data_IF_265153352624
#
_entry.id   IF_265153352624
#
_cell.length_a   1.000
_cell.length_b   1.000
_cell.length_c   1.000
_cell.angle_alpha   90.00
_cell.angle_beta   90.00
_cell.angle_gamma   90.00
#
_symmetry.space_group_name_H-M   'P 1'
#
loop_
_entity.id
_entity.type
_entity.pdbx_description
1 polymer ?
#
# COMPACT_ATOMS: atom_id res chain seq x y z
N UNK A 1 -27.26 41.98 -15.74
CA UNK A 1 -27.65 40.66 -15.96
C UNK A 1 -27.64 39.16 -15.48
N UNK A 2 -28.81 38.47 -15.55
CA UNK A 2 -29.20 37.65 -14.63
C UNK A 2 -28.46 36.41 -15.22
N UNK A 3 -27.75 35.71 -15.01
CA UNK A 3 -26.89 34.81 -15.61
C UNK A 3 -27.78 33.21 -14.88
N UNK A 4 -28.95 32.60 -15.38
CA UNK A 4 -29.22 31.30 -15.35
C UNK A 4 -28.37 30.30 -15.08
N UNK A 5 -27.64 29.18 -14.14
CA UNK A 5 -27.23 28.49 -14.68
C UNK A 5 -27.89 27.39 -14.83
N UNK A 6 -27.44 26.75 -16.25
CA UNK A 6 -27.89 25.28 -16.60
C UNK A 6 -27.42 24.06 -15.28
N UNK A 7 -28.09 23.66 -14.55
CA UNK A 7 -27.86 22.36 -13.42
C UNK A 7 -27.88 21.45 -13.97
N UNK A 8 -28.18 21.31 -15.23
CA UNK A 8 -28.40 20.01 -15.85
C UNK A 8 -26.94 19.24 -16.52
N UNK A 9 -26.05 19.75 -16.84
CA UNK A 9 -25.01 19.93 -17.15
C UNK A 9 -23.42 19.47 -16.53
N UNK A 10 -24.20 19.28 -15.04
CA UNK A 10 -22.96 19.09 -13.87
C UNK A 10 -23.74 17.68 -12.81
N UNK A 11 -24.11 17.02 -13.45
CA UNK A 11 -24.63 15.88 -12.39
C UNK A 11 -23.35 15.48 -12.26
N UNK A 12 -23.13 15.00 -10.62
CA UNK A 12 -21.99 14.22 -10.07
C UNK A 12 -22.47 12.91 -9.45
N UNK A 13 -21.60 11.88 -10.11
CA UNK A 13 -22.23 10.59 -9.83
C UNK A 13 -21.66 10.39 -8.55
N UNK A 14 -22.52 9.33 -7.90
CA UNK A 14 -22.06 8.73 -6.27
C UNK A 14 -21.62 7.59 -6.83
N UNK A 15 -20.43 6.85 -6.48
CA UNK A 15 -20.04 5.85 -7.10
C UNK A 15 -20.44 4.35 -6.07
N UNK A 16 -20.26 4.58 -4.67
CA UNK A 16 -20.75 3.65 -3.65
C UNK A 16 -20.12 4.27 -2.57
N UNK A 17 -21.15 3.83 -1.35
CA UNK A 17 -20.93 4.62 0.06
C UNK A 17 -19.99 3.24 0.62
N UNK A 18 -18.77 3.90 1.48
CA UNK A 18 -17.64 2.67 2.67
C UNK A 18 -18.85 1.74 3.08
N UNK A 19 -20.28 2.43 3.51
CA UNK A 19 -20.91 0.83 4.21
C UNK A 19 -20.95 0.05 3.02
N UNK A 20 -21.50 0.21 1.61
CA UNK A 20 -22.01 -0.76 0.91
C UNK A 20 -20.67 -1.62 0.93
N UNK A 21 -19.88 -1.25 0.93
CA UNK A 21 -18.22 -1.95 0.84
C UNK A 21 -18.23 -3.26 1.85
N UNK A 22 -18.14 -2.91 3.06
CA UNK A 22 -18.53 -3.60 4.23
C UNK A 22 -19.33 -4.31 4.03
N UNK A 23 -20.30 -4.08 3.52
CA UNK A 23 -21.83 -5.45 4.03
C UNK A 23 -21.44 -6.36 2.65
N UNK A 24 -20.55 -5.98 1.80
CA UNK A 24 -20.28 -7.52 1.01
C UNK A 24 -19.14 -7.88 1.17
N UNK A 25 -18.44 -8.16 2.60
CA UNK A 25 -17.49 -9.29 2.89
C UNK A 25 -17.90 -10.70 2.76
N UNK A 26 -17.60 -11.43 2.45
CA UNK A 26 -17.65 -12.80 2.64
C UNK A 26 -17.59 -13.75 3.99
N UNK A 27 -18.83 -13.94 4.84
CA UNK A 27 -18.47 -14.59 6.11
C UNK A 27 -17.84 -16.22 5.63
N UNK A 28 -16.57 -16.27 5.96
CA UNK A 28 -16.10 -18.02 6.19
C UNK A 28 -16.32 -18.44 7.10
N UNK A 29 -17.57 -19.39 6.83
CA UNK A 29 -17.64 -20.85 7.59
C UNK A 29 -16.83 -22.13 7.61
N UNK A 30 -15.65 -21.53 8.97
CA UNK A 30 -14.70 -22.70 9.25
C UNK A 30 -15.78 -23.50 10.45
N UNK A 31 -16.42 -24.62 9.70
CA UNK A 31 -16.38 -26.28 10.22
C UNK A 31 -15.20 -27.07 10.83
N UNK A 32 -15.02 -26.27 11.70
CA UNK A 32 -13.51 -26.86 12.51
C UNK A 32 -13.66 -27.85 13.28
N UNK A 33 -12.87 -29.00 12.32
CA UNK A 33 -12.83 -29.94 12.27
C UNK A 33 -11.88 -30.77 13.73
N UNK A 34 -12.61 -30.79 15.03
CA UNK A 34 -10.97 -31.40 15.76
C UNK A 34 -10.58 -32.30 15.81
N UNK A 35 -9.30 -32.31 15.23
CA UNK A 35 -7.90 -33.28 15.40
C UNK A 35 -7.80 -33.54 16.77
N UNK A 36 -8.23 -35.04 17.12
CA UNK A 36 -7.24 -35.85 18.92
C UNK A 36 -5.65 -35.92 18.66
N UNK A 37 -5.40 -34.61 19.25
CA UNK A 37 -4.01 -34.95 19.41
C UNK A 37 -3.18 -35.96 20.75
N UNK A 38 -2.70 -36.91 20.52
CA UNK A 38 -2.05 -37.71 21.55
C UNK A 38 -0.34 -37.20 21.57
N UNK A 39 -0.40 -37.01 23.33
CA UNK A 39 0.86 -36.64 23.53
C UNK A 39 1.69 -38.20 24.13
N UNK A 40 3.07 -37.37 24.32
CA UNK A 40 3.77 -38.31 24.74
C UNK A 40 3.54 -39.11 26.08
N UNK A 41 2.98 -38.66 26.56
CA UNK A 41 2.12 -39.21 27.99
C UNK A 41 1.24 -40.06 27.57
N UNK A 42 0.44 -40.42 26.35
CA UNK A 42 -0.58 -40.88 26.16
C UNK A 42 0.51 -42.23 25.34
N UNK A 43 1.60 -42.65 25.17
CA UNK A 43 2.46 -43.36 24.61
C UNK A 43 2.93 -43.84 25.94
N UNK A 44 3.41 -43.62 26.61
CA UNK A 44 4.27 -43.84 27.65
C UNK A 44 3.00 -44.69 28.53
N UNK A 45 1.91 -44.05 28.91
CA UNK A 45 0.82 -44.96 29.40
C UNK A 45 0.24 -46.03 28.67
N UNK A 46 0.21 -46.04 27.41
CA UNK A 46 -0.20 -47.64 26.46
C UNK A 46 0.97 -47.86 26.45
N UNK A 47 2.36 -48.29 26.62
CA UNK A 47 3.38 -49.15 26.70
C UNK A 47 3.70 -49.42 27.99
N UNK A 48 3.34 -48.64 29.20
CA UNK A 48 3.10 -49.23 30.71
C UNK A 48 1.67 -50.24 30.80
N UNK A 49 1.07 -50.03 30.47
CA UNK A 49 -0.18 -50.83 30.42
C UNK A 49 0.14 -52.32 29.76
N UNK A 50 0.44 -52.23 28.17
CA UNK A 50 0.92 -53.47 28.03
C UNK A 50 2.50 -53.85 28.15
N UNK A 51 3.34 -53.81 28.49
CA UNK A 51 4.46 -53.92 28.99
C UNK A 51 4.50 -54.38 30.58
N UNK A 52 4.53 -53.61 31.29
CA UNK A 52 4.21 -53.88 33.16
C UNK A 52 3.10 -54.61 33.67
N UNK A 53 1.57 -54.46 32.72
CA UNK A 53 0.42 -54.72 33.37
C UNK A 53 0.12 -56.13 32.31
N UNK A 54 0.64 -56.34 31.55
CA UNK A 54 0.52 -57.43 30.56
C UNK A 54 -1.19 -57.87 30.14
N UNK A 55 -1.62 -56.56 29.86
CA UNK A 55 -2.58 -55.86 29.50
C UNK A 55 -3.01 -56.09 27.88
N UNK A 56 -3.97 -56.99 27.23
CA UNK A 56 -4.01 -56.32 25.29
C UNK A 56 -4.11 -55.23 25.22
N UNK A 57 -3.34 -55.18 24.10
CA UNK A 57 -3.81 -53.94 23.10
C UNK A 57 -4.89 -53.33 23.41
N UNK A 58 -6.54 -53.57 23.15
CA UNK A 58 -7.44 -53.84 23.41
C UNK A 58 -7.83 -53.13 24.10
N UNK A 59 -7.37 -54.11 25.64
CA UNK A 59 -8.09 -53.34 27.03
C UNK A 59 -7.03 -52.04 27.55
N UNK A 60 -5.49 -52.09 26.58
CA UNK A 60 -5.37 -50.53 27.21
C UNK A 60 -5.97 -49.29 26.41
N UNK A 61 -6.08 -49.70 24.69
CA UNK A 61 -6.80 -48.68 24.08
C UNK A 61 -8.30 -48.47 25.15
N UNK A 62 -9.47 -49.25 25.74
CA UNK A 62 -10.32 -48.87 26.40
C UNK A 62 -10.34 -47.97 27.29
N UNK A 63 -8.65 -48.45 28.34
CA UNK A 63 -8.65 -48.04 29.50
C UNK A 63 -8.35 -46.22 28.97
N UNK A 64 -7.45 -45.93 28.50
CA UNK A 64 -7.06 -44.95 28.12
C UNK A 64 -7.63 -43.87 27.22
N UNK A 65 -8.76 -44.30 26.65
CA UNK A 65 -9.56 -43.68 25.90
C UNK A 65 -8.89 -43.52 24.33
N UNK A 66 -7.99 -44.02 23.62
CA UNK A 66 -7.28 -44.03 22.51
C UNK A 66 -7.63 -44.46 21.53
N UNK A 67 -7.87 -44.43 20.38
CA UNK A 67 -8.42 -44.52 19.30
C UNK A 67 -7.39 -45.90 19.00
N UNK A 68 -7.76 -47.01 18.58
CA UNK A 68 -7.71 -48.42 18.20
C UNK A 68 -6.69 -48.43 17.20
N UNK A 69 -6.98 -47.51 16.12
CA UNK A 69 -6.10 -47.22 14.89
C UNK A 69 -4.46 -46.62 15.35
N UNK A 70 -4.56 -46.16 16.47
CA UNK A 70 -3.30 -45.42 17.01
C UNK A 70 -2.51 -46.25 17.77
N UNK A 71 -3.12 -46.90 18.57
CA UNK A 71 -2.07 -48.45 19.36
C UNK A 71 -1.73 -49.12 19.01
N UNK A 72 -2.73 -49.66 17.68
CA UNK A 72 -2.00 -50.78 16.76
C UNK A 72 -0.80 -50.04 16.28
N UNK A 73 -0.82 -48.71 15.38
CA UNK A 73 0.52 -47.99 14.62
C UNK A 73 1.54 -48.16 15.70
N UNK A 74 1.10 -47.71 16.72
CA UNK A 74 2.48 -47.79 17.80
C UNK A 74 3.34 -48.87 18.17
N UNK A 75 2.28 -50.02 18.26
CA UNK A 75 2.76 -51.33 18.97
C UNK A 75 3.68 -51.64 17.45
N UNK A 76 3.11 -51.12 16.51
CA UNK A 76 4.29 -51.78 15.01
C UNK A 76 4.98 -51.30 15.01
N UNK A 77 5.34 -49.62 14.99
CA UNK A 77 6.51 -48.39 15.21
C UNK A 77 6.92 -49.15 16.57
N UNK A 78 6.99 -49.76 17.51
CA UNK A 78 7.65 -50.30 18.36
C UNK A 78 8.84 -51.50 18.39
N UNK A 79 7.92 -52.43 17.30
CA UNK A 79 8.41 -53.59 16.83
C UNK A 79 9.40 -53.47 15.79
N UNK A 80 9.37 -52.53 14.75
CA UNK A 80 10.34 -52.21 13.95
C UNK A 80 11.80 -51.39 14.40
N UNK A 81 11.44 -50.18 15.21
CA UNK A 81 12.20 -49.66 15.69
C UNK A 81 11.53 -48.63 17.23
N UNK A 82 11.96 -48.87 18.00
CA UNK A 82 11.31 -48.30 19.54
C UNK A 82 12.05 -46.65 19.71
N UNK A 83 13.26 -46.55 19.59
CA UNK A 83 13.42 -45.34 19.53
C UNK A 83 12.81 -44.16 18.58
N UNK A 84 12.23 -44.98 17.33
CA UNK A 84 11.62 -43.78 16.76
C UNK A 84 10.34 -42.96 17.05
N UNK A 85 9.34 -44.22 18.20
CA UNK A 85 7.88 -43.49 18.62
C UNK A 85 8.08 -41.75 19.02
N UNK A 86 9.35 -42.15 19.68
CA UNK A 86 9.23 -40.50 20.61
C UNK A 86 9.65 -39.33 19.53
N UNK A 87 10.34 -39.79 18.20
CA UNK A 87 10.98 -38.73 17.76
C UNK A 87 9.81 -38.39 16.47
N UNK A 88 9.82 -36.94 16.82
CA UNK A 88 9.22 -36.14 15.84
C UNK A 88 9.48 -35.76 14.55
N UNK A 89 9.11 -36.38 13.76
CA UNK A 89 9.57 -36.04 12.04
C UNK A 89 8.92 -34.41 12.17
N UNK A 90 9.65 -34.24 11.78
CA UNK A 90 9.32 -32.38 10.84
C UNK A 90 9.00 -32.84 10.13
N UNK A 91 7.60 -32.40 9.65
CA UNK A 91 6.60 -32.73 8.46
C UNK A 91 7.66 -31.97 7.12
N UNK A 92 8.10 -32.92 6.30
CA UNK A 92 8.13 -32.13 5.29
C UNK A 92 7.38 -31.01 4.18
N UNK A 93 7.72 -29.87 4.85
CA UNK A 93 7.38 -28.67 4.23
C UNK A 93 7.31 -28.84 2.81
N UNK A 94 5.90 -28.18 1.86
CA UNK A 94 5.64 -28.50 0.63
C UNK A 94 6.98 -27.52 -0.22
N UNK A 95 7.20 -27.96 -0.98
CA UNK A 95 8.14 -27.39 -2.23
C UNK A 95 8.00 -25.69 -2.25
N UNK A 96 8.89 -25.00 -2.01
CA UNK A 96 8.61 -23.73 -2.38
C UNK A 96 8.03 -23.33 -3.95
N UNK A 97 7.46 -22.53 -4.47
CA UNK A 97 6.86 -22.54 -5.97
C UNK A 97 7.71 -21.15 -6.84
N UNK A 98 8.42 -20.65 -5.79
CA UNK A 98 9.11 -19.12 -6.13
C UNK A 98 10.43 -19.49 -5.45
N UNK A 99 11.45 -19.05 -6.28
CA UNK A 99 12.89 -19.50 -5.65
C UNK A 99 13.67 -18.38 -6.03
N UNK A 100 14.99 -18.29 -5.95
CA UNK A 100 16.08 -17.19 -6.07
C UNK A 100 15.86 -16.53 -7.18
N UNK A 101 15.81 -17.32 -8.47
CA UNK A 101 15.25 -17.05 -9.60
C UNK A 101 14.38 -16.16 -10.14
N UNK A 102 13.58 -15.84 -9.40
CA UNK A 102 12.38 -15.04 -9.22
C UNK A 102 12.74 -13.96 -8.34
N UNK A 103 13.20 -14.09 -7.16
CA UNK A 103 13.63 -12.97 -6.63
C UNK A 103 14.65 -11.98 -7.35
N UNK A 104 15.60 -12.32 -7.88
CA UNK A 104 16.23 -11.76 -8.92
C UNK A 104 15.87 -10.49 -9.24
N UNK A 105 14.65 -11.24 -10.35
CA UNK A 105 13.68 -10.74 -11.22
C UNK A 105 12.64 -9.57 -10.59
N UNK A 106 12.41 -9.78 -9.25
CA UNK A 106 11.24 -8.88 -8.95
C UNK A 106 12.37 -7.96 -8.39
N UNK A 107 13.75 -7.51 -7.52
CA UNK A 107 14.56 -7.12 -7.21
C UNK A 107 15.17 -6.28 -8.55
N UNK A 108 15.52 -6.17 -9.16
CA UNK A 108 15.57 -5.90 -10.91
C UNK A 108 14.45 -5.30 -11.49
N UNK A 109 13.06 -5.47 -10.82
CA UNK A 109 12.37 -4.71 -11.68
C UNK A 109 11.77 -3.60 -10.58
N UNK A 110 11.51 -3.84 -9.32
CA UNK A 110 11.67 -2.90 -8.26
C UNK A 110 12.25 -1.57 -7.90
N UNK A 111 14.02 -1.96 -8.26
CA UNK A 111 14.85 -1.08 -8.08
C UNK A 111 14.54 -0.30 -9.48
N UNK A 112 14.07 -0.55 -10.47
CA UNK A 112 13.36 0.48 -11.42
C UNK A 112 12.26 1.25 -11.60
N UNK A 113 10.97 0.52 -11.36
CA UNK A 113 10.17 1.51 -10.47
C UNK A 113 10.25 1.11 -9.16
N UNK A 114 10.49 2.06 -8.29
CA UNK A 114 9.94 1.66 -6.58
C UNK A 114 8.55 1.40 -6.27
N UNK A 115 7.49 2.51 -7.37
CA UNK A 115 6.30 2.71 -7.37
C UNK A 115 5.33 1.41 -7.98
N UNK A 116 5.78 0.29 -8.55
CA UNK A 116 5.83 -0.98 -8.90
C UNK A 116 4.57 -1.26 -7.83
N UNK A 117 3.34 -1.66 -8.78
CA UNK A 117 1.95 -2.74 -8.21
C UNK A 117 2.41 -4.01 -8.67
N UNK A 118 1.59 -4.50 -7.51
CA UNK A 118 2.14 -6.28 -6.97
C UNK A 118 1.63 -6.85 -8.46
N UNK A 119 0.86 -6.24 -9.04
CA UNK A 119 0.19 -6.83 -10.25
C UNK A 119 1.09 -7.12 -11.23
N UNK A 120 1.87 -5.41 -11.69
CA UNK A 120 2.75 -5.45 -12.95
C UNK A 120 4.13 -5.99 -12.08
N UNK A 121 4.54 -6.41 -11.01
CA UNK A 121 5.45 -7.53 -10.35
C UNK A 121 5.08 -9.12 -11.18
N UNK A 122 3.73 -9.83 -10.63
CA UNK A 122 2.85 -10.65 -10.49
C UNK A 122 3.16 -10.80 -12.19
N UNK A 123 2.65 -9.78 -13.36
CA UNK A 123 2.46 -10.04 -14.86
C UNK A 123 3.98 -9.87 -15.14
N UNK A 124 5.53 -9.03 -14.71
CA UNK A 124 6.67 -9.25 -14.98
C UNK A 124 6.95 -10.93 -14.58
N UNK A 125 7.06 -11.18 -13.68
CA UNK A 125 7.01 -12.87 -13.41
C UNK A 125 6.07 -13.92 -14.51
N UNK A 126 4.96 -13.90 -14.51
CA UNK A 126 4.42 -14.77 -15.88
C UNK A 126 4.93 -14.56 -16.85
N UNK A 127 5.40 -13.31 -17.45
CA UNK A 127 6.28 -12.97 -18.54
C UNK A 127 7.31 -13.61 -18.84
N UNK A 128 8.18 -13.71 -18.37
CA UNK A 128 9.29 -14.72 -17.85
C UNK A 128 9.52 -15.95 -17.54
N UNK A 129 8.67 -16.67 -17.00
CA UNK A 129 8.32 -17.53 -15.97
C UNK A 129 6.95 -18.53 -16.96
N UNK A 130 7.02 -18.57 -17.86
CA UNK A 130 5.60 -18.99 -18.56
C UNK A 130 4.52 -20.18 -17.84
N UNK A 131 5.31 -20.70 -17.03
CA UNK A 131 4.41 -22.07 -16.85
C UNK A 131 4.44 -21.72 -14.98
N UNK A 132 4.99 -20.67 -14.76
CA UNK A 132 4.66 -19.82 -13.33
C UNK A 132 3.09 -19.59 -12.79
N UNK A 133 2.37 -20.99 -11.71
CA UNK A 133 1.47 -20.34 -11.67
C UNK A 133 1.15 -20.22 -9.88
N UNK A 134 1.22 -18.83 -9.70
CA UNK A 134 0.98 -18.22 -8.72
C UNK A 134 -0.14 -17.18 -8.02
N UNK A 135 -0.24 -17.34 -6.97
CA UNK A 135 -1.28 -16.12 -6.34
C UNK A 135 -0.65 -15.21 -5.84
N UNK A 136 -1.64 -13.76 -6.13
CA UNK A 136 -1.07 -12.60 -5.05
C UNK A 136 -1.04 -12.80 -4.24
N UNK A 137 -1.27 -13.25 -3.11
CA UNK A 137 -0.70 -13.57 -1.81
C UNK A 137 0.80 -14.38 -1.86
N UNK A 138 0.84 -14.82 -2.47
CA UNK A 138 1.88 -16.04 -2.31
C UNK A 138 3.28 -14.82 -2.91
N UNK A 139 2.85 -13.76 -4.33
CA UNK A 139 3.64 -13.04 -4.41
C UNK A 139 4.14 -11.82 -3.32
N UNK A 140 3.41 -11.75 -2.41
CA UNK A 140 3.34 -10.73 -1.70
C UNK A 140 4.10 -10.74 -0.31
N UNK A 141 3.70 -12.54 -0.02
CA UNK A 141 4.32 -12.52 1.18
C UNK A 141 5.80 -13.30 0.59
N UNK A 142 6.26 -13.36 -0.71
CA UNK A 142 7.41 -13.67 -1.24
C UNK A 142 8.46 -12.22 -1.21
N UNK A 143 7.40 -11.32 -1.46
CA UNK A 143 7.79 -9.99 -1.49
C UNK A 143 8.72 -9.38 -0.17
N UNK A 144 7.72 -9.40 0.50
CA UNK A 144 7.91 -9.02 2.02
C UNK A 144 9.12 -9.99 2.66
N UNK A 145 8.92 -11.33 3.12
CA UNK A 145 9.91 -12.18 3.57
C UNK A 145 10.94 -12.57 2.78
N UNK A 146 10.76 -12.62 2.04
CA UNK A 146 12.13 -13.07 1.01
C UNK A 146 12.82 -12.39 0.22
N UNK A 147 12.14 -11.19 -0.21
CA UNK A 147 13.20 -9.71 -1.26
C UNK A 147 13.03 -9.03 0.09
N UNK A 148 12.94 -9.73 1.12
CA UNK A 148 13.00 -8.23 1.90
C UNK A 148 12.57 -6.37 2.12
N UNK A 149 11.58 -6.75 1.36
CA UNK A 149 10.97 -5.40 0.77
C UNK A 149 9.97 -5.02 1.63
N UNK A 150 9.51 -3.71 1.76
CA UNK A 150 8.43 -3.55 2.42
C UNK A 150 7.59 -1.82 1.71
N UNK A 151 6.55 -2.33 1.41
CA UNK A 151 5.82 -1.07 1.02
C UNK A 151 5.88 0.19 1.98
N UNK A 152 6.77 1.48 1.92
CA UNK A 152 6.50 2.71 2.77
C UNK A 152 5.82 3.64 1.73
N UNK A 153 5.60 4.85 2.83
CA UNK A 153 5.09 6.28 2.09
C UNK A 153 6.05 6.65 1.19
N UNK A 154 6.84 7.02 -0.20
CA UNK A 154 6.88 7.40 -0.68
C UNK A 154 7.60 9.30 0.03
N UNK A 155 8.73 9.28 0.25
CA UNK A 155 9.00 10.42 0.28
C UNK A 155 9.81 11.50 -1.11
N UNK A 156 9.22 12.06 -1.81
CA UNK A 156 9.26 12.82 -3.06
C UNK A 156 10.06 14.44 -2.90
N UNK A 157 11.54 13.88 -3.16
CA UNK A 157 12.60 15.44 -3.35
C UNK A 157 12.55 15.62 -4.17
N UNK A 158 13.02 16.98 -4.96
CA UNK A 158 13.41 17.50 -5.55
C UNK A 158 15.11 17.90 -5.36
N UNK A 159 16.33 17.01 -6.56
CA UNK A 159 17.27 16.68 -6.13
C UNK A 159 17.88 18.18 -6.05
N UNK A 160 17.07 19.62 -6.35
CA UNK A 160 17.44 20.54 -6.17
C UNK A 160 17.61 21.11 -4.81
N UNK A 161 16.68 20.07 -3.59
CA UNK A 161 16.59 20.86 -2.89
C UNK A 161 17.63 20.25 -2.06
N UNK A 162 18.54 20.03 -1.78
CA UNK A 162 20.06 19.45 -1.24
C UNK A 162 21.08 19.59 -1.57
N UNK A 163 21.36 21.03 -2.26
CA UNK A 163 22.25 21.87 -2.96
C UNK A 163 23.02 22.59 -1.71
N UNK A 164 23.93 22.42 -1.28
CA UNK A 164 24.31 23.77 -0.32
C UNK A 164 24.04 25.01 -0.28
N UNK A 165 24.14 25.72 -1.78
CA UNK A 165 23.41 26.95 -1.86
C UNK A 165 22.11 27.08 -1.45
N UNK A 166 21.08 25.85 -1.88
CA UNK A 166 19.95 25.62 -1.00
C UNK A 166 19.32 25.32 -0.08
N UNK A 167 20.45 25.13 0.76
CA UNK A 167 20.82 25.40 2.28
C UNK A 167 20.91 26.44 3.17
N UNK A 168 21.62 26.89 2.55
CA UNK A 168 22.19 28.54 2.86
C UNK A 168 20.99 29.24 2.93
N UNK A 169 20.53 29.13 1.43
CA UNK A 169 19.43 30.62 1.20
C UNK A 169 18.06 30.05 2.14
N UNK A 170 17.71 29.27 2.74
CA UNK A 170 16.84 28.73 3.74
C UNK A 170 17.34 28.82 5.28
N UNK A 171 18.68 28.94 5.27
CA UNK A 171 18.85 29.38 7.08
C UNK A 171 18.72 31.22 6.88
N UNK A 172 19.35 31.64 5.89
CA UNK A 172 19.22 32.68 5.89
C UNK A 172 18.07 33.57 5.92
N UNK A 173 16.70 33.00 5.03
CA UNK A 173 15.68 33.40 5.20
C UNK A 173 14.75 32.97 6.41
N UNK A 174 14.93 32.17 7.35
CA UNK A 174 14.87 31.59 8.74
C UNK A 174 15.20 32.63 9.64
N UNK A 175 16.44 33.20 9.42
CA UNK A 175 17.33 34.46 10.33
C UNK A 175 16.72 35.38 9.83
N UNK A 176 16.34 35.91 8.78
CA UNK A 176 16.02 36.81 8.66
C UNK A 176 13.99 37.66 9.17
N UNK A 177 13.58 36.42 9.22
CA UNK A 177 12.31 36.76 9.39
C UNK A 177 12.17 36.38 11.15
N UNK A 178 13.21 35.47 11.35
CA UNK A 178 13.40 35.27 13.51
C UNK A 178 13.79 36.89 14.20
N UNK A 179 13.99 37.61 13.48
CA UNK A 179 14.39 38.85 13.66
C UNK A 179 12.59 40.36 13.33
N UNK A 180 11.54 39.51 12.97
CA UNK A 180 10.44 40.12 12.68
C UNK A 180 9.25 39.21 13.88
N UNK A 181 8.12 40.39 14.10
CA UNK A 181 7.17 40.00 14.42
C UNK A 181 6.02 38.53 13.92
N UNK A 182 6.82 38.08 13.38
CA UNK A 182 5.74 37.48 12.24
C UNK A 182 5.38 35.95 13.23
N UNK A 183 4.28 36.17 13.41
CA UNK A 183 3.67 34.47 13.78
C UNK A 183 2.79 33.97 12.84
N UNK A 184 3.18 32.79 12.60
CA UNK A 184 2.49 31.92 11.67
C UNK A 184 0.95 31.39 11.92
N UNK A 185 0.66 31.76 13.39
CA UNK A 185 -0.54 31.21 14.03
C UNK A 185 -1.34 32.28 14.07
N UNK A 186 -0.83 33.44 14.04
CA UNK A 186 -1.59 35.07 14.10
C UNK A 186 -1.47 35.82 13.20
N UNK A 187 -0.92 36.40 12.66
CA UNK A 187 -0.50 37.63 11.43
C UNK A 187 -0.14 36.67 10.36
N UNK A 188 -0.21 35.46 10.10
CA UNK A 188 0.31 34.87 8.63
C UNK A 188 -0.81 34.90 7.57
N UNK A 189 -0.86 34.34 6.48
CA UNK A 189 -2.03 33.93 5.22
C UNK A 189 -1.07 33.45 4.65
N UNK A 190 -1.65 32.12 4.34
CA UNK A 190 -0.46 30.97 3.57
C UNK A 190 -1.30 30.89 2.36
N UNK A 191 -0.54 31.40 0.34
CA UNK A 191 -0.90 31.55 -0.58
C UNK A 191 -0.45 30.30 -1.07
N UNK A 192 -0.78 28.75 -1.55
CA UNK A 192 -0.27 28.36 -2.24
C UNK A 192 -1.07 27.71 -3.75
N UNK A 193 -0.79 26.81 -4.62
CA UNK A 193 -0.78 26.28 -5.74
C UNK A 193 -0.62 25.20 -5.61
N UNK A 194 -1.43 24.59 -5.41
CA UNK A 194 -1.68 22.71 -5.19
C UNK A 194 -2.11 22.46 -6.67
N UNK A 195 -1.03 21.62 -7.30
CA UNK A 195 -0.86 21.27 -9.15
C UNK A 195 -1.50 19.61 -8.65
N UNK A 196 -2.49 19.37 -9.32
CA UNK A 196 -2.66 18.01 -9.60
C UNK A 196 -2.11 17.19 -10.81
N UNK A 197 -0.99 16.87 -10.77
CA UNK A 197 -0.91 15.94 -12.48
C UNK A 197 -1.34 14.56 -12.32
N UNK A 198 -2.06 14.38 -13.68
CA UNK A 198 -2.92 13.41 -13.86
C UNK A 198 -1.72 11.81 -13.73
N UNK A 199 -0.33 12.40 -13.90
CA UNK A 199 0.85 11.76 -13.82
C UNK A 199 1.26 11.03 -11.87
N UNK A 200 0.34 12.13 -11.20
CA UNK A 200 0.83 11.77 -9.40
C UNK A 200 0.89 10.36 -9.24
N UNK A 201 2.26 10.16 -8.93
CA UNK A 201 2.57 8.79 -8.74
C UNK A 201 2.33 8.21 -7.65
N UNK A 202 1.96 7.04 -7.17
CA UNK A 202 1.71 6.60 -5.44
C UNK A 202 2.38 7.14 -4.62
N UNK A 203 1.48 7.48 -3.29
CA UNK A 203 2.09 7.65 -2.16
C UNK A 203 2.78 6.86 -1.51
N UNK A 204 2.79 5.55 -2.18
CA UNK A 204 3.71 3.98 -1.33
C UNK A 204 4.36 3.42 -2.66
N UNK A 205 6.05 3.34 -2.31
CA UNK A 205 6.89 2.72 -2.94
C UNK A 205 7.43 1.65 -1.98
N UNK A 206 8.27 0.64 -2.59
CA UNK A 206 8.80 -0.48 -2.21
C UNK A 206 9.95 0.19 -1.99
N UNK A 207 10.66 -0.61 -0.56
CA UNK A 207 11.99 -0.25 -0.16
C UNK A 207 12.61 -1.49 0.59
N UNK A 208 13.60 -1.66 0.60
CA UNK A 208 14.29 -2.67 1.50
C UNK A 208 13.85 -2.70 3.25
N UNK A 209 13.62 -3.33 3.93
CA UNK A 209 13.21 -3.37 5.55
C UNK A 209 14.60 -2.21 6.10
N UNK A 210 13.85 -1.60 6.78
CA UNK A 210 14.51 -0.50 7.61
C UNK A 210 14.98 0.70 6.64
N UNK A 211 15.20 0.72 5.23
CA UNK A 211 15.30 1.83 4.81
C UNK A 211 14.13 3.05 4.15
N UNK A 212 14.69 4.19 3.86
CA UNK A 212 13.57 4.95 3.54
C UNK A 212 12.84 4.92 2.07
N UNK A 213 11.65 5.25 1.66
CA UNK A 213 11.19 5.00 0.37
C UNK A 213 11.54 6.23 -0.40
N UNK A 214 12.80 6.67 -1.01
CA UNK A 214 12.88 7.71 -1.54
C UNK A 214 12.66 7.28 -3.08
N UNK A 215 11.83 8.36 -3.67
CA UNK A 215 11.34 8.58 -4.77
C UNK A 215 11.58 9.67 -5.63
N UNK A 216 12.47 9.61 -7.11
CA UNK A 216 13.19 10.78 -7.62
C UNK A 216 12.23 11.42 -8.88
N UNK A 217 11.56 11.90 -8.78
CA UNK A 217 10.04 12.29 -9.90
C UNK A 217 10.73 13.46 -10.80
N UNK A 218 10.71 13.35 -12.31
CA UNK A 218 11.08 14.08 -13.42
C UNK A 218 9.90 15.16 -13.47
N UNK A 219 10.43 16.53 -13.59
CA UNK A 219 9.51 17.87 -13.50
C UNK A 219 8.82 17.28 -15.33
N UNK A 220 7.81 16.60 -14.99
CA UNK A 220 7.26 16.73 -16.32
C UNK A 220 5.99 17.50 -16.34
N UNK A 221 5.80 18.32 -17.10
CA UNK A 221 4.60 18.89 -17.73
C UNK A 221 3.54 18.20 -18.54
N UNK A 222 2.55 17.71 -17.53
CA UNK A 222 1.32 17.31 -18.31
C UNK A 222 0.27 18.64 -17.95
N UNK A 223 -1.05 18.50 -18.37
CA UNK A 223 -2.42 18.85 -18.31
C UNK A 223 -2.70 18.68 -17.00
N UNK A 224 -2.84 19.76 -16.20
CA UNK A 224 -2.86 20.08 -14.76
C UNK A 224 -3.99 20.40 -14.08
N UNK A 225 -4.98 20.20 -13.36
CA UNK A 225 -5.90 20.49 -12.41
C UNK A 225 -5.09 21.18 -11.33
N UNK A 226 -5.41 22.73 -11.28
CA UNK A 226 -4.90 23.57 -10.21
C UNK A 226 -5.27 23.75 -9.07
N UNK A 227 -5.21 24.00 -7.92
CA UNK A 227 -6.09 24.32 -7.07
C UNK A 227 -4.83 25.49 -5.99
N UNK A 228 -5.87 26.75 -6.36
CA UNK A 228 -5.26 28.00 -5.43
C UNK A 228 -5.87 27.83 -4.04
N UNK A 229 -4.93 28.22 -3.05
CA UNK A 229 -5.64 28.08 -1.63
C UNK A 229 -4.71 29.34 -0.82
N UNK A 230 -5.47 30.21 0.30
CA UNK A 230 -5.02 30.86 0.97
C UNK A 230 -5.61 30.90 2.43
N UNK A 231 -5.11 30.19 3.25
CA UNK A 231 -5.25 29.79 5.04
C UNK A 231 -4.88 30.23 5.20
N UNK A 232 -5.17 30.46 6.91
CA UNK A 232 -4.66 31.04 7.86
C UNK A 232 -4.47 29.97 9.23
N UNK A 233 -3.95 29.88 10.06
CA UNK A 233 -3.54 29.17 11.22
C UNK A 233 -5.37 28.43 12.02
N UNK A 234 -5.90 29.55 11.14
CA UNK A 234 -7.57 29.38 12.18
C UNK A 234 -8.52 28.85 11.01
N UNK A 235 -8.32 28.79 9.59
CA UNK A 235 -9.55 28.67 9.00
C UNK A 235 -9.00 28.51 7.25
N UNK A 236 -9.57 27.98 6.48
CA UNK A 236 -9.61 27.83 4.94
C UNK A 236 -10.65 29.41 4.49
N UNK A 237 -9.64 30.39 3.90
CA UNK A 237 -9.99 31.44 3.41
C UNK A 237 -10.63 31.87 2.23
N UNK A 238 -10.00 30.92 1.40
CA UNK A 238 -10.27 31.36 -0.21
C UNK A 238 -9.81 29.96 -0.68
N UNK A 239 -10.61 29.57 -1.12
CA UNK A 239 -10.27 28.43 -2.91
C UNK A 239 -10.33 28.31 -3.95
N UNK A 240 -9.50 28.45 -5.51
CA UNK A 240 -9.94 28.51 -6.60
C UNK A 240 -9.51 27.16 -7.22
N UNK A 241 -10.66 26.48 -8.05
CA UNK A 241 -10.01 25.20 -8.82
C UNK A 241 -10.38 25.62 -10.03
N UNK A 242 -8.85 25.57 -10.88
CA UNK A 242 -8.65 25.38 -12.00
C UNK A 242 -8.84 24.15 -12.99
N UNK A 243 -9.85 23.59 -13.78
CA UNK A 243 -9.91 22.66 -14.34
C UNK A 243 -8.55 23.03 -15.68
N UNK A 244 -8.15 21.96 -16.41
CA UNK A 244 -7.79 21.94 -17.72
C UNK A 244 -8.35 22.10 -18.68
N UNK A 245 -8.59 22.92 -19.25
CA UNK A 245 -9.42 23.47 -20.64
C UNK A 245 -9.36 21.93 -21.67
N UNK A 246 -10.73 21.13 -22.03
CA UNK A 246 -10.62 20.55 -22.84
C UNK A 246 -10.29 21.15 -24.20
N UNK A 247 -9.15 20.23 -24.83
CA UNK A 247 -9.18 21.24 -26.76
C UNK A 247 -10.50 21.48 -27.27
N UNK A 248 -11.21 22.27 -27.63
CA UNK A 248 -12.24 22.95 -28.22
C UNK A 248 -12.15 22.19 -29.93
N UNK A 249 -13.50 21.48 -29.93
CA UNK A 249 -13.15 20.83 -31.45
C UNK A 249 -13.52 22.15 -32.57
N UNK A 250 -12.61 22.98 -32.61
CA UNK A 250 -12.05 23.87 -33.54
C UNK A 250 -12.87 23.82 -34.61
N UNK A 251 -14.21 24.56 -35.10
CA UNK A 251 -14.56 24.84 -36.23
C UNK A 251 -13.43 25.77 -36.48
N UNK A 252 -12.80 25.65 -37.87
CA UNK A 252 -12.13 26.70 -38.24
C UNK A 252 -12.91 28.34 -38.07
N UNK A 253 -12.77 28.90 -37.50
CA UNK A 253 -13.01 30.90 -37.58
C UNK A 253 -11.89 31.22 -38.19
N UNK A 254 -10.89 31.87 -39.20
CA UNK A 254 -10.21 32.75 -39.59
C UNK A 254 -10.23 33.93 -38.89
N UNK A 255 -9.42 34.35 -38.44
CA UNK A 255 -8.86 35.72 -37.90
C UNK A 255 -8.34 36.12 -36.28
N UNK A 256 -8.68 35.00 -35.67
CA UNK A 256 -7.96 35.16 -34.11
C UNK A 256 -8.13 33.46 -33.52
N UNK A 257 -6.40 33.75 -33.27
CA UNK A 257 -6.03 32.59 -32.46
C UNK A 257 -5.68 33.14 -31.15
N UNK A 258 -6.92 32.74 -30.15
CA UNK A 258 -6.87 32.88 -28.69
C UNK A 258 -6.06 32.13 -28.34
N UNK A 259 -4.51 32.60 -27.84
CA UNK A 259 -3.66 31.62 -27.34
C UNK A 259 -4.38 31.69 -25.72
N UNK A 260 -4.97 30.58 -25.50
CA UNK A 260 -5.40 29.70 -24.24
C UNK A 260 -4.08 29.40 -23.39
N UNK A 261 -4.00 30.21 -22.20
CA UNK A 261 -2.83 29.69 -21.32
C UNK A 261 -3.18 28.44 -21.02
N UNK A 262 -2.02 27.62 -20.96
CA UNK A 262 -2.05 26.22 -20.83
C UNK A 262 -1.82 26.45 -19.10
N UNK A 263 -1.71 27.49 -17.98
CA UNK A 263 -1.33 27.14 -17.09
C UNK A 263 -2.11 28.49 -16.16
N UNK A 264 -1.89 28.51 -15.12
CA UNK A 264 -2.17 29.73 -13.81
C UNK A 264 -1.07 30.64 -14.32
N UNK A 265 -1.49 32.01 -15.04
CA UNK A 265 -0.81 33.35 -15.74
C UNK A 265 -1.14 34.35 -14.32
N UNK A 266 -0.33 35.20 -14.45
CA UNK A 266 -0.13 36.13 -12.82
C UNK A 266 -1.28 36.84 -12.88
N UNK A 267 -2.47 37.49 -13.59
CA UNK A 267 -3.56 37.74 -14.38
C UNK A 267 -4.33 36.96 -12.80
N UNK A 268 -4.57 35.82 -13.19
CA UNK A 268 -5.10 34.80 -12.62
C UNK A 268 -4.94 34.56 -10.67
N UNK A 269 -3.60 34.91 -10.39
CA UNK A 269 -3.29 34.94 -9.22
C UNK A 269 -3.25 36.15 -8.69
N UNK A 270 -3.29 37.96 -9.00
CA UNK A 270 -4.15 38.78 -9.26
C UNK A 270 -5.86 38.49 -8.14
N UNK A 271 -6.04 38.52 -9.66
CA UNK A 271 -7.72 38.27 -9.56
C UNK A 271 -7.49 37.38 -7.97
N UNK A 272 -7.33 36.15 -7.65
CA UNK A 272 -7.34 35.22 -6.65
C UNK A 272 -7.46 35.81 -5.40
N UNK A 273 -5.74 37.43 -5.20
CA UNK A 273 -5.69 37.89 -3.83
C UNK A 273 -6.31 38.81 -3.99
N UNK A 274 -6.81 39.46 -5.08
CA UNK A 274 -8.38 40.28 -4.66
C UNK A 274 -9.29 39.51 -4.00
N UNK A 275 -10.03 38.50 -4.38
CA UNK A 275 -10.82 37.56 -3.84
C UNK A 275 -10.93 37.41 -2.62
N UNK A 276 -9.88 36.94 -2.58
CA UNK A 276 -9.16 36.43 -0.96
C UNK A 276 -8.91 37.74 -0.08
N UNK A 277 -8.21 39.28 -0.46
CA UNK A 277 -8.67 40.47 0.81
C UNK A 277 -10.29 40.79 0.74
N UNK A 278 -10.71 40.48 -0.43
CA UNK A 278 -11.90 41.33 -0.28
C UNK A 278 -13.10 40.06 0.57
N UNK A 279 -12.97 38.72 1.22
CA UNK A 279 -13.09 37.96 1.75
C UNK A 279 -12.76 37.98 3.06
N UNK A 280 -10.96 38.21 3.22
CA UNK A 280 -10.93 38.92 4.83
C UNK A 280 -11.15 40.15 4.95
N UNK A 281 -11.96 41.00 4.86
CA UNK A 281 -12.40 42.24 4.80
C UNK A 281 -14.17 42.15 5.39
N UNK A 282 -14.57 41.03 5.42
CA UNK A 282 -15.72 40.87 5.75
C UNK A 282 -16.12 40.11 7.21
#
# INVERSE_FOLDING_TARGET
MVYIIDEEQYALETVSSYTQYLHNQPQENNFDRAYTLYTDQDKVGFFKLTFEKVISASAAEKQLGIHVRTTQRWAQMYKTDPASIFIKHKKTSRSRILHEEHRQVILEYIDKDLSAILEQVMERLVQKFQDLKVSKSTVYNFVRTECNLSLKKAQFQPVDRNSEEKIQERFDWVHKWECTDMDFRTNCVFLDKSAFHINLKRSMAWSKKGWPAVVTVPKTRAQTTTILDAISASELIKYSLRLPQLPAKKRKREGYAEQTSIGIVTVHYFSFLTATMDEMDQ
#
